data_IF_432290871688
#
_entry.id   IF_432290871688
#
_cell.length_a   1.000
_cell.length_b   1.000
_cell.length_c   1.000
_cell.angle_alpha   90.00
_cell.angle_beta   90.00
_cell.angle_gamma   90.00
#
_symmetry.space_group_name_H-M   'P 1'
#
loop_
_entity.id
_entity.type
_entity.pdbx_description
1 polymer ?
#
# COMPACT_ATOMS: atom_id res chain seq x y z
N UNK A 1 28.38 5.12 -6.02
CA UNK A 1 28.21 3.79 -6.00
C UNK A 1 27.34 3.21 -4.95
N UNK A 2 26.06 2.98 -4.82
CA UNK A 2 25.36 2.86 -3.67
C UNK A 2 25.41 0.96 -3.76
N UNK A 3 25.58 0.27 -2.46
CA UNK A 3 25.52 -0.32 -2.30
C UNK A 3 24.31 -1.25 -1.98
N UNK A 4 24.46 -2.88 -2.79
CA UNK A 4 23.39 -3.27 -2.84
C UNK A 4 22.74 -3.68 -1.54
N UNK A 5 21.58 -3.68 -1.21
CA UNK A 5 20.56 -3.60 -0.16
C UNK A 5 20.86 -5.68 0.10
N UNK A 6 20.96 -5.63 1.13
CA UNK A 6 21.06 -7.57 1.38
C UNK A 6 19.45 -7.56 1.89
N UNK A 7 18.39 -7.83 1.22
CA UNK A 7 17.07 -8.13 1.83
C UNK A 7 16.95 -9.22 2.34
N UNK A 8 17.96 -10.20 2.64
CA UNK A 8 18.19 -11.64 3.58
C UNK A 8 18.16 -11.96 4.97
N UNK A 9 17.37 -10.91 5.45
CA UNK A 9 16.92 -10.35 6.86
C UNK A 9 15.73 -11.85 6.71
N UNK A 10 15.98 -13.02 8.03
CA UNK A 10 14.54 -13.50 7.93
C UNK A 10 13.68 -12.63 8.75
N UNK A 11 12.09 -12.84 8.92
CA UNK A 11 11.05 -11.89 9.45
C UNK A 11 11.05 -12.65 11.01
N UNK A 12 12.40 -12.99 11.40
CA UNK A 12 12.65 -13.57 13.00
C UNK A 12 12.97 -12.11 13.72
N UNK A 13 13.19 -11.01 13.28
CA UNK A 13 13.54 -9.90 14.08
C UNK A 13 12.16 -9.12 14.81
N UNK A 14 11.24 -9.03 14.73
CA UNK A 14 9.99 -8.54 15.17
C UNK A 14 9.63 -8.54 16.45
N UNK A 15 10.09 -7.09 16.94
CA UNK A 15 9.77 -6.61 18.24
C UNK A 15 8.82 -7.21 18.63
N UNK A 16 8.37 -8.17 20.17
CA UNK A 16 7.17 -8.49 20.70
C UNK A 16 5.82 -7.31 20.39
N UNK A 17 6.44 -6.59 20.49
CA UNK A 17 5.19 -5.05 21.05
C UNK A 17 4.35 -4.90 20.04
N UNK A 18 5.02 -4.91 18.94
CA UNK A 18 4.22 -4.90 17.36
C UNK A 18 3.77 -6.39 16.97
N UNK A 19 3.80 -7.70 17.42
CA UNK A 19 3.32 -8.55 16.97
C UNK A 19 1.65 -8.78 18.00
N UNK A 20 2.33 -7.99 19.27
CA UNK A 20 1.07 -8.31 20.24
C UNK A 20 -0.24 -6.84 19.69
N UNK A 21 0.04 -6.15 19.07
CA UNK A 21 -1.34 -5.28 18.62
C UNK A 21 -1.40 -5.32 17.42
N UNK A 22 -0.93 -5.81 16.43
CA UNK A 22 -1.48 -6.62 15.51
C UNK A 22 -2.23 -7.88 15.05
N UNK A 23 -1.71 -8.49 16.51
CA UNK A 23 -2.77 -9.68 16.78
C UNK A 23 -3.91 -9.29 17.68
N UNK A 24 -4.06 -8.38 18.87
CA UNK A 24 -5.29 -7.45 19.08
C UNK A 24 -6.29 -7.10 18.09
N UNK A 25 -5.58 -6.55 16.70
CA UNK A 25 -6.44 -6.07 16.07
C UNK A 25 -6.94 -6.81 14.66
N UNK A 26 -6.26 -7.75 14.81
CA UNK A 26 -6.55 -9.54 13.98
C UNK A 26 -7.89 -9.95 14.68
N UNK A 27 -8.55 -9.87 15.43
CA UNK A 27 -9.88 -10.28 16.30
C UNK A 27 -11.03 -9.99 15.28
N UNK A 28 -11.99 -10.85 14.53
CA UNK A 28 -13.24 -10.13 14.20
C UNK A 28 -14.00 -9.41 14.86
N UNK A 29 -14.94 -8.46 14.29
CA UNK A 29 -15.72 -7.76 14.55
C UNK A 29 -16.82 -8.33 15.30
N UNK A 30 -17.24 -8.11 16.58
CA UNK A 30 -18.42 -8.69 17.65
C UNK A 30 -18.97 -8.38 16.70
N UNK A 31 -20.00 -9.02 16.10
CA UNK A 31 -21.52 -8.89 16.07
C UNK A 31 -21.96 -8.48 17.50
N UNK A 32 -22.95 -7.59 17.47
CA UNK A 32 -23.55 -7.40 18.70
C UNK A 32 -24.60 -8.42 19.36
N UNK A 33 -24.76 -9.41 19.13
CA UNK A 33 -25.10 -10.76 19.72
C UNK A 33 -24.35 -11.72 20.80
N UNK A 34 -23.20 -11.24 20.69
CA UNK A 34 -23.07 -11.61 22.00
C UNK A 34 -21.47 -11.19 22.68
N UNK A 35 -21.45 -10.71 24.31
CA UNK A 35 -20.04 -10.03 24.49
C UNK A 35 -19.13 -11.77 24.87
N UNK A 36 -17.87 -11.14 24.61
CA UNK A 36 -16.99 -12.97 24.44
C UNK A 36 -16.52 -12.42 26.08
N UNK A 37 -16.18 -13.65 27.11
CA UNK A 37 -15.37 -13.84 28.02
C UNK A 37 -13.46 -13.17 27.90
N UNK A 38 -13.09 -12.76 28.67
CA UNK A 38 -11.52 -12.35 27.71
C UNK A 38 -10.70 -13.47 27.68
N UNK A 39 -9.79 -13.85 26.70
CA UNK A 39 -9.26 -14.96 26.37
C UNK A 39 -8.34 -15.05 27.68
N UNK A 40 -7.85 -16.29 27.96
CA UNK A 40 -7.23 -16.96 28.74
C UNK A 40 -5.36 -16.57 28.98
N UNK A 41 -4.88 -16.29 27.69
CA UNK A 41 -3.79 -15.95 27.43
C UNK A 41 -2.87 -14.42 28.15
N UNK A 42 -3.63 -14.08 28.50
CA UNK A 42 -3.38 -12.78 29.60
C UNK A 42 -2.91 -13.06 31.15
N UNK A 43 -4.10 -14.16 31.17
CA UNK A 43 -3.54 -14.64 33.28
C UNK A 43 -2.07 -14.39 33.24
N UNK A 44 -1.07 -14.74 32.23
CA UNK A 44 0.34 -15.08 32.49
C UNK A 44 0.86 -13.46 32.49
N UNK A 45 0.32 -12.29 31.92
CA UNK A 45 0.73 -10.63 31.73
C UNK A 45 0.81 -10.76 33.63
N UNK A 46 -0.47 -10.87 33.58
CA UNK A 46 -0.63 -10.54 35.20
C UNK A 46 -0.09 -11.00 36.44
N UNK A 47 0.99 -11.66 36.46
CA UNK A 47 1.82 -11.83 37.40
C UNK A 47 2.71 -11.27 37.15
N UNK A 48 3.58 -10.58 35.95
CA UNK A 48 4.34 -9.51 35.70
C UNK A 48 4.38 -8.35 36.21
N UNK A 49 3.47 -7.52 36.58
CA UNK A 49 3.78 -6.40 36.44
C UNK A 49 2.48 -5.75 37.50
N UNK A 50 3.85 -5.71 38.86
CA UNK A 50 3.00 -4.88 40.46
C UNK A 50 1.65 -5.75 40.90
N UNK A 51 2.35 -6.72 41.72
CA UNK A 51 1.30 -7.27 42.50
C UNK A 51 1.02 -6.50 43.83
N UNK A 52 1.84 -5.12 44.09
CA UNK A 52 1.07 -4.17 45.06
C UNK A 52 0.73 -3.44 45.14
N UNK A 53 -0.37 -3.14 44.33
CA UNK A 53 -1.60 -2.39 43.91
C UNK A 53 -2.86 -2.82 44.19
N UNK A 54 -3.40 -4.16 44.31
CA UNK A 54 -4.49 -4.67 44.44
C UNK A 54 -4.77 -5.59 46.07
N UNK A 55 -3.25 -5.09 46.77
CA UNK A 55 -3.23 -5.97 48.79
C UNK A 55 -4.26 -5.82 49.46
N UNK A 56 -5.76 -5.02 49.13
CA UNK A 56 -7.04 -3.93 49.54
C UNK A 56 -7.93 -4.64 49.44
N UNK A 57 -8.87 -5.28 48.19
CA UNK A 57 -9.74 -5.60 47.66
C UNK A 57 -10.65 -6.70 48.93
N UNK A 58 -11.80 -6.76 49.08
CA UNK A 58 -12.26 -7.37 50.31
C UNK A 58 -12.86 -8.85 49.32
N UNK A 59 -12.32 -9.86 49.71
CA UNK A 59 -12.47 -11.02 49.26
C UNK A 59 -14.11 -11.52 49.36
N UNK A 60 -14.72 -10.86 48.29
CA UNK A 60 -16.09 -11.39 48.18
C UNK A 60 -17.15 -10.31 47.10
N UNK A 61 -16.20 -9.10 46.54
CA UNK A 61 -17.03 -8.61 45.54
C UNK A 61 -16.46 -9.35 43.57
N UNK A 62 -17.75 -9.53 43.23
CA UNK A 62 -17.16 -9.68 41.86
C UNK A 62 -16.93 -8.42 40.79
N UNK A 63 -15.48 -7.84 41.23
CA UNK A 63 -14.66 -7.58 40.21
C UNK A 63 -15.34 -7.29 38.55
N UNK A 64 -16.17 -6.42 38.39
CA UNK A 64 -16.41 -6.43 36.90
C UNK A 64 -14.97 -6.18 36.11
N UNK A 65 -14.89 -6.72 35.42
CA UNK A 65 -13.36 -6.76 34.78
C UNK A 65 -13.65 -5.38 33.81
N UNK A 66 -14.63 -5.32 32.99
CA UNK A 66 -14.41 -3.98 32.43
C UNK A 66 -14.35 -2.70 33.31
N UNK A 67 -14.66 -2.43 34.67
CA UNK A 67 -13.87 -1.41 34.94
C UNK A 67 -12.58 -1.52 35.74
N UNK A 68 -12.04 -3.00 36.03
CA UNK A 68 -10.48 -2.78 36.01
C UNK A 68 -9.98 -2.85 34.62
N UNK A 69 -10.57 -2.85 33.72
CA UNK A 69 -9.88 -2.68 32.14
C UNK A 69 -9.63 -1.43 31.62
N UNK A 70 -10.59 -0.84 31.93
CA UNK A 70 -10.80 0.63 32.11
C UNK A 70 -9.48 1.56 32.77
N UNK A 71 -9.52 0.97 34.00
CA UNK A 71 -8.72 1.80 35.10
C UNK A 71 -7.16 1.99 34.56
N UNK A 72 -7.14 -0.25 33.66
CA UNK A 72 -5.71 -0.18 33.15
C UNK A 72 -5.84 0.70 31.69
N UNK A 73 -6.30 1.00 31.09
CA UNK A 73 -6.37 1.69 29.98
C UNK A 73 -6.21 3.25 30.82
N UNK A 74 -6.83 3.76 31.13
CA UNK A 74 -6.62 4.67 31.66
C UNK A 74 -5.09 5.37 32.29
N UNK A 75 -4.24 3.85 33.02
CA UNK A 75 -3.15 4.26 33.07
C UNK A 75 -2.36 4.32 32.82
N UNK A 76 -2.72 3.25 31.38
CA UNK A 76 -1.54 2.88 30.03
C UNK A 76 -1.58 4.52 29.10
N UNK A 77 -2.87 4.78 29.33
CA UNK A 77 -3.06 6.08 28.30
C UNK A 77 -2.10 7.32 29.11
N UNK A 78 -2.51 7.88 30.30
CA UNK A 78 -1.83 8.73 31.28
C UNK A 78 0.12 8.50 31.53
N UNK A 79 0.07 7.47 31.40
CA UNK A 79 1.71 7.14 31.14
C UNK A 79 2.16 7.04 29.52
N UNK A 80 1.93 7.33 28.51
CA UNK A 80 1.78 7.15 26.99
C UNK A 80 1.94 8.41 26.93
N UNK A 81 0.74 9.28 27.33
CA UNK A 81 0.86 11.21 27.63
C UNK A 81 1.85 11.69 28.15
N UNK A 82 2.31 11.16 29.38
CA UNK A 82 3.66 11.78 30.37
C UNK A 82 4.82 11.54 29.64
N UNK A 83 5.28 10.38 28.69
CA UNK A 83 6.60 10.35 28.43
C UNK A 83 6.43 10.25 26.81
N UNK A 84 5.92 11.63 25.96
CA UNK A 84 6.06 11.81 24.27
C UNK A 84 6.64 12.15 23.80
N UNK A 85 7.88 12.60 23.61
CA UNK A 85 9.23 12.81 23.19
C UNK A 85 9.56 11.54 22.06
N UNK A 86 9.43 11.55 20.81
CA UNK A 86 9.94 10.76 20.01
C UNK A 86 9.12 9.90 19.46
N UNK A 87 9.26 9.09 17.95
CA UNK A 87 8.85 7.69 17.29
C UNK A 87 7.62 7.06 17.51
N UNK A 88 7.99 6.66 18.98
CA UNK A 88 7.40 6.10 19.55
C UNK A 88 5.94 6.28 20.16
N UNK A 89 5.44 7.45 19.51
CA UNK A 89 4.41 7.80 20.32
C UNK A 89 2.95 7.43 19.26
N UNK A 90 2.99 7.06 18.11
CA UNK A 90 2.63 6.20 17.47
C UNK A 90 2.03 4.72 17.77
N UNK A 91 3.31 4.11 18.51
CA UNK A 91 2.88 2.54 18.45
C UNK A 91 2.70 2.69 20.11
N UNK A 92 2.49 3.57 21.06
CA UNK A 92 2.02 4.27 22.20
C UNK A 92 0.34 3.71 21.95
N UNK A 93 -0.09 4.91 20.86
CA UNK A 93 -1.42 4.94 20.73
C UNK A 93 -2.10 3.17 20.32
N UNK A 94 -1.50 3.06 19.20
CA UNK A 94 -1.72 1.36 18.83
C UNK A 94 -2.29 0.08 20.00
N UNK A 95 -0.86 0.63 21.03
CA UNK A 95 -1.29 -0.41 21.76
C UNK A 95 -2.84 -0.07 22.83
N UNK A 96 -2.65 1.04 22.74
CA UNK A 96 -3.77 1.85 23.50
C UNK A 96 -4.89 1.68 22.99
N UNK A 97 -5.31 1.71 22.04
CA UNK A 97 -6.42 1.33 20.74
C UNK A 97 -6.46 -0.44 21.28
N UNK A 98 -5.54 -1.18 20.75
CA UNK A 98 -5.64 -2.71 20.96
C UNK A 98 -6.49 -2.89 22.10
N UNK A 99 -5.68 -2.67 23.15
CA UNK A 99 -6.32 -2.55 24.67
C UNK A 99 -7.47 -1.81 25.04
N UNK A 100 -8.16 -1.04 24.55
CA UNK A 100 -9.28 -0.30 24.28
C UNK A 100 -10.41 -1.52 24.11
N UNK A 101 -9.81 -2.17 22.91
CA UNK A 101 -11.05 -2.72 22.11
C UNK A 101 -10.96 -4.43 22.59
N UNK A 102 -9.87 -4.75 23.58
CA UNK A 102 -10.22 -5.98 23.97
C UNK A 102 -10.55 -5.87 25.32
N UNK A 103 -10.86 -4.96 25.85
CA UNK A 103 -12.03 -3.93 26.80
C UNK A 103 -13.41 -4.06 26.57
N UNK A 104 -13.71 -3.78 25.42
CA UNK A 104 -14.50 -3.64 25.34
C UNK A 104 -15.24 -1.84 24.88
N UNK A 105 -14.46 -1.10 25.37
CA UNK A 105 -14.04 0.63 25.36
C UNK A 105 -14.21 1.16 24.24
N UNK A 106 -14.67 0.95 23.52
CA UNK A 106 -14.90 1.78 22.22
C UNK A 106 -14.81 3.31 22.14
N UNK A 107 -15.30 3.75 22.93
CA UNK A 107 -15.04 5.45 23.21
C UNK A 107 -14.03 6.23 23.09
N UNK A 108 -13.06 4.91 24.08
CA UNK A 108 -11.53 5.87 24.15
C UNK A 108 -11.24 5.38 23.22
N UNK A 109 -11.61 3.88 22.28
CA UNK A 109 -10.66 3.12 21.38
C UNK A 109 -10.63 4.70 20.11
N UNK A 110 -12.17 4.61 19.80
CA UNK A 110 -12.07 6.30 18.67
C UNK A 110 -11.88 7.51 19.44
N UNK A 111 -11.74 7.62 20.36
CA UNK A 111 -11.00 8.71 20.39
C UNK A 111 -9.21 8.54 20.05
N UNK A 112 -8.52 7.85 20.74
CA UNK A 112 -7.46 7.72 20.17
C UNK A 112 -7.36 7.27 18.86
N UNK A 113 -7.75 6.68 17.96
CA UNK A 113 -7.97 6.31 17.21
C UNK A 113 -8.27 7.76 16.07
N UNK A 114 -9.09 8.25 16.20
CA UNK A 114 -9.07 10.09 15.99
C UNK A 114 -7.63 11.01 15.82
N UNK A 115 -7.11 10.74 17.42
CA UNK A 115 -5.90 11.59 17.73
C UNK A 115 -4.61 11.04 16.71
N UNK A 116 -4.88 9.51 16.56
CA UNK A 116 -3.73 8.67 15.84
C UNK A 116 -3.91 9.29 13.97
N UNK A 117 -5.14 8.91 13.69
CA UNK A 117 -5.39 9.61 12.27
C UNK A 117 -4.90 11.48 12.32
N UNK A 118 -5.41 12.47 13.16
CA UNK A 118 -4.95 13.73 13.14
C UNK A 118 -3.54 13.74 12.64
N UNK A 119 -2.75 12.49 13.99
CA UNK A 119 -1.02 12.68 13.78
C UNK A 119 -0.65 12.51 12.29
N UNK A 120 -1.22 11.10 12.04
CA UNK A 120 -0.57 10.89 10.88
C UNK A 120 -1.19 11.48 9.49
N UNK A 121 -2.02 12.17 9.26
CA UNK A 121 -3.07 13.37 8.23
C UNK A 121 -2.13 14.42 8.97
N UNK A 122 -2.34 14.98 9.87
CA UNK A 122 -1.85 16.78 9.27
C UNK A 122 -0.19 16.57 9.98
N UNK A 123 0.80 15.97 10.40
CA UNK A 123 2.09 15.79 10.37
C UNK A 123 3.27 15.39 9.24
N UNK A 124 2.29 15.47 8.12
CA UNK A 124 2.86 15.66 6.93
C UNK A 124 2.67 13.87 6.55
N UNK A 125 2.39 13.42 5.26
CA UNK A 125 2.88 12.55 5.07
C UNK A 125 4.31 11.92 5.19
N UNK A 126 5.22 12.38 5.43
CA UNK A 126 6.41 12.48 5.91
C UNK A 126 6.95 11.83 6.98
N UNK A 127 5.72 11.06 7.73
CA UNK A 127 6.13 9.96 8.85
C UNK A 127 5.80 8.48 7.90
N UNK A 128 4.80 8.88 7.44
CA UNK A 128 4.46 6.93 6.78
C UNK A 128 5.51 7.14 4.92
N UNK A 129 5.77 8.31 4.76
CA UNK A 129 6.65 8.05 3.63
C UNK A 129 8.35 8.10 3.85
N UNK A 130 8.80 8.37 5.32
CA UNK A 130 10.39 8.39 5.17
C UNK A 130 10.73 7.39 6.59
N UNK A 131 9.94 7.17 7.55
CA UNK A 131 10.46 7.06 9.12
C UNK A 131 9.78 5.91 9.91
N UNK A 132 8.07 5.58 9.27
CA UNK A 132 7.71 4.49 9.87
C UNK A 132 8.26 2.84 8.86
N UNK A 133 8.00 2.12 10.16
CA UNK A 133 8.41 0.50 9.79
C UNK A 133 7.47 0.16 9.09
N UNK A 134 7.67 -1.07 8.27
CA UNK A 134 6.69 -1.73 7.52
C UNK A 134 5.64 -2.41 8.64
N UNK A 135 6.05 -2.90 10.10
CA UNK A 135 4.95 -3.49 11.15
C UNK A 135 4.15 -2.21 11.46
N UNK A 136 4.89 -0.90 11.52
CA UNK A 136 3.71 0.20 12.00
C UNK A 136 2.72 0.43 10.85
N UNK A 137 3.26 0.61 9.50
CA UNK A 137 2.38 1.08 8.47
C UNK A 137 1.06 -0.44 8.21
N UNK A 138 1.73 -1.88 8.82
CA UNK A 138 0.47 -2.76 8.59
C UNK A 138 -0.35 -2.75 9.98
N UNK A 139 0.04 -1.71 11.01
CA UNK A 139 -0.87 -1.82 12.39
C UNK A 139 -1.70 -0.97 11.89
N UNK A 140 -1.23 0.71 11.29
CA UNK A 140 -2.24 1.96 11.00
C UNK A 140 -3.33 0.93 9.71
N UNK A 141 -2.69 0.56 8.67
CA UNK A 141 -3.83 -0.44 7.85
C UNK A 141 -4.98 -0.84 8.40
N UNK A 142 -4.52 -1.68 9.90
CA UNK A 142 -5.23 -2.66 10.14
C UNK A 142 -6.08 -1.87 10.60
N UNK A 143 -5.56 -1.01 11.89
CA UNK A 143 -6.67 0.37 12.59
C UNK A 143 -7.04 1.02 11.42
N UNK A 144 -7.14 1.60 10.57
CA UNK A 144 -8.09 2.46 9.55
C UNK A 144 -9.10 1.27 8.88
N UNK A 145 -8.82 -0.05 8.18
CA UNK A 145 -9.84 -0.88 7.98
C UNK A 145 -11.07 -1.33 9.45
N UNK A 146 -10.43 -1.42 10.56
CA UNK A 146 -11.22 -2.00 12.05
C UNK A 146 -12.38 -0.53 11.62
N UNK A 147 -11.89 0.44 11.51
CA UNK A 147 -12.71 2.20 12.03
C UNK A 147 -13.33 2.58 10.36
N UNK A 148 -13.00 2.14 9.35
CA UNK A 148 -13.52 2.25 8.05
C UNK A 148 -13.16 3.45 7.76
N UNK A 149 -11.65 3.87 7.95
CA UNK A 149 -11.16 5.41 8.12
C UNK A 149 -10.59 5.37 6.69
N UNK A 150 -11.27 5.44 5.51
CA UNK A 150 -10.80 5.32 4.38
C UNK A 150 -9.64 6.08 3.87
N UNK A 151 -9.69 7.60 4.27
CA UNK A 151 -8.71 8.52 4.37
C UNK A 151 -7.45 8.21 4.38
N UNK A 152 -7.60 7.66 5.47
CA UNK A 152 -5.93 7.29 6.40
C UNK A 152 -5.69 6.34 5.56
N UNK A 153 -6.19 4.94 4.92
CA UNK A 153 -6.12 3.78 4.18
C UNK A 153 -5.62 4.26 2.88
N UNK A 154 -5.78 5.39 2.47
CA UNK A 154 -5.56 6.22 1.03
C UNK A 154 -4.22 6.51 1.66
N UNK A 155 -4.03 7.44 2.34
CA UNK A 155 -2.19 8.16 2.89
C UNK A 155 -1.38 6.94 3.14
N UNK A 156 -2.00 5.82 3.84
CA UNK A 156 -1.14 4.63 3.81
C UNK A 156 -0.72 3.27 3.12
N UNK A 157 -1.87 3.80 1.89
CA UNK A 157 -1.15 2.72 0.66
C UNK A 157 -0.36 3.49 -0.69
N UNK A 158 -0.64 4.89 -0.42
CA UNK A 158 0.57 5.90 -1.27
C UNK A 158 1.47 6.12 -0.62
N UNK A 159 1.91 6.02 0.40
CA UNK A 159 3.38 6.04 1.32
C UNK A 159 4.09 4.68 1.12
N UNK A 160 3.00 3.38 1.79
CA UNK A 160 3.84 2.27 0.92
C UNK A 160 4.03 2.39 -0.17
N UNK A 161 3.22 2.53 -1.13
CA UNK A 161 3.24 2.63 -2.46
C UNK A 161 4.85 3.23 -3.50
N UNK A 162 4.86 4.45 -2.90
CA UNK A 162 6.32 5.45 -3.08
C UNK A 162 7.38 4.38 -2.76
N UNK A 163 7.55 4.08 -1.32
CA UNK A 163 8.53 3.55 -0.44
C UNK A 163 8.69 2.27 -1.13
N UNK A 164 7.77 1.39 -1.70
CA UNK A 164 8.28 0.32 -2.85
C UNK A 164 8.76 0.45 -3.77
N UNK A 165 8.42 1.97 -4.54
CA UNK A 165 9.15 2.16 -5.57
C UNK A 165 10.40 2.66 -5.70
N UNK A 166 10.76 2.94 -4.72
CA UNK A 166 12.17 3.74 -4.29
C UNK A 166 12.59 2.41 -3.71
N UNK A 167 12.26 1.07 -3.39
CA UNK A 167 13.08 -0.07 -3.06
C UNK A 167 13.11 0.02 -1.59
N UNK A 168 12.46 0.34 -0.93
CA UNK A 168 12.27 0.78 0.55
C UNK A 168 12.24 -0.43 1.35
N UNK A 169 10.72 -0.79 0.63
CA UNK A 169 9.83 -1.79 1.28
C UNK A 169 9.26 -2.82 0.19
N UNK A 170 9.36 -3.97 0.87
CA UNK A 170 8.76 -5.40 -0.24
C UNK A 170 7.62 -5.01 -0.23
N UNK A 171 6.36 -5.17 -1.41
CA UNK A 171 4.99 -5.13 -1.48
C UNK A 171 4.47 -6.85 -1.09
N UNK A 172 5.05 -7.53 -1.07
CA UNK A 172 4.84 -8.93 0.16
C UNK A 172 3.61 -8.10 1.70
N UNK A 173 4.32 -7.90 2.05
CA UNK A 173 3.27 -8.04 3.39
C UNK A 173 2.30 -6.65 3.13
N UNK A 174 2.23 -6.21 2.02
CA UNK A 174 1.26 -5.33 1.54
C UNK A 174 0.02 -6.06 0.90
N UNK A 175 0.20 -7.12 -0.05
CA UNK A 175 -0.60 -7.94 -0.65
C UNK A 175 -1.14 -9.09 0.42
N UNK A 176 -0.42 -9.45 1.36
CA UNK A 176 -1.13 -10.22 2.08
C UNK A 176 -2.19 -9.33 2.81
N UNK A 177 -1.95 -8.01 3.28
CA UNK A 177 -2.99 -7.24 4.16
C UNK A 177 -3.97 -6.89 3.31
N UNK A 178 -3.93 -6.88 2.55
CA UNK A 178 -4.81 -5.45 1.57
C UNK A 178 -5.78 -6.96 1.16
N UNK A 179 -5.17 -8.38 0.40
CA UNK A 179 -6.08 -9.14 0.21
C UNK A 179 -6.70 -9.79 1.52
N UNK A 180 -6.47 -9.87 2.58
CA UNK A 180 -6.96 -10.35 3.92
C UNK A 180 -8.18 -9.91 4.01
N UNK A 181 -7.90 -8.30 3.46
CA UNK A 181 -9.30 -6.97 4.13
C UNK A 181 -10.18 -7.01 2.86
N UNK A 182 -9.71 -8.17 1.72
CA UNK A 182 -10.25 -7.94 0.38
C UNK A 182 -10.73 -6.55 -0.10
N UNK A 183 -9.29 -5.66 -0.07
CA UNK A 183 -9.44 -4.46 -0.83
C UNK A 183 -8.58 -4.26 -2.21
N UNK A 184 -9.72 -4.73 -3.02
CA UNK A 184 -9.26 -5.05 -4.63
C UNK A 184 -8.20 -4.34 -5.22
N UNK A 185 -8.71 -3.10 -5.29
CA UNK A 185 -8.14 -1.73 -5.71
C UNK A 185 -6.63 -1.89 -5.32
N UNK A 186 -6.25 -1.69 -3.92
CA UNK A 186 -5.09 -1.82 -3.27
C UNK A 186 -4.32 -2.95 -3.30
N UNK A 187 -5.06 -4.04 -3.89
CA UNK A 187 -3.73 -5.30 -3.83
C UNK A 187 -3.40 -5.23 -5.19
N UNK A 188 -4.53 -4.76 -6.28
CA UNK A 188 -3.58 -4.74 -7.07
C UNK A 188 -2.64 -3.79 -7.71
N UNK A 189 -2.61 -2.70 -7.04
CA UNK A 189 -1.50 -1.85 -6.57
C UNK A 189 0.21 -2.49 -6.50
N UNK A 190 -0.31 -3.36 -5.36
CA UNK A 190 0.99 -4.17 -4.90
C UNK A 190 1.03 -5.22 -5.51
N UNK A 191 0.23 -6.06 -6.35
CA UNK A 191 0.44 -7.00 -7.35
C UNK A 191 1.78 -6.34 -8.11
N UNK A 192 1.49 -4.99 -8.79
CA UNK A 192 1.59 -4.55 -9.93
C UNK A 192 2.75 -4.39 -9.67
N UNK A 193 3.25 -3.58 -8.25
CA UNK A 193 4.60 -3.25 -8.23
C UNK A 193 5.69 -4.12 -7.51
N UNK A 194 5.08 -5.79 -7.31
CA UNK A 194 5.74 -6.95 -7.34
C UNK A 194 5.59 -7.20 -8.38
N UNK A 195 5.03 -7.33 -9.56
CA UNK A 195 5.42 -7.77 -11.02
C UNK A 195 6.26 -6.87 -11.31
N UNK A 196 6.40 -6.14 -11.19
CA UNK A 196 7.78 -4.69 -11.87
C UNK A 196 8.40 -5.15 -11.11
N UNK A 197 9.18 -5.60 -9.83
CA UNK A 197 10.08 -6.02 -8.89
C UNK A 197 11.02 -7.13 -9.86
N UNK A 198 10.26 -8.30 -9.45
CA UNK A 198 10.24 -10.30 -9.95
C UNK A 198 10.51 -9.80 -11.73
N UNK A 199 10.25 -9.01 -12.67
CA UNK A 199 10.62 -8.79 -13.82
C UNK A 199 11.23 -8.24 -14.52
N UNK A 200 12.00 -6.92 -13.57
CA UNK A 200 13.31 -6.23 -13.98
C UNK A 200 14.42 -6.82 -13.56
N UNK A 201 14.62 -7.89 -12.38
CA UNK A 201 15.65 -9.01 -11.99
C UNK A 201 15.82 -10.15 -13.21
N UNK A 202 15.61 -10.69 -13.26
CA UNK A 202 15.95 -11.88 -14.31
C UNK A 202 16.82 -12.11 -15.18
N UNK A 203 16.99 -10.13 -15.62
CA UNK A 203 18.05 -10.26 -16.40
C UNK A 203 19.80 -9.84 -16.01
N UNK A 204 19.54 -9.63 -14.44
CA UNK A 204 20.64 -9.40 -14.01
C UNK A 204 21.33 -10.42 -13.27
N UNK A 205 20.58 -11.20 -12.98
CA UNK A 205 21.02 -12.66 -12.07
C UNK A 205 22.01 -13.79 -12.85
N UNK A 206 23.28 -13.21 -13.41
CA UNK A 206 23.94 -14.28 -14.41
C UNK A 206 24.17 -15.12 -12.98
N UNK A 207 24.53 -14.77 -12.19
CA UNK A 207 25.09 -16.04 -11.04
C UNK A 207 24.64 -16.27 -9.87
N UNK A 208 23.95 -16.56 -9.10
CA UNK A 208 24.20 -16.69 -7.32
C UNK A 208 23.71 -15.97 -6.25
N UNK A 209 22.86 -14.75 -7.27
CA UNK A 209 22.02 -14.08 -6.38
C UNK A 209 20.54 -14.81 -5.83
N UNK A 210 20.32 -15.03 -4.63
CA UNK A 210 19.23 -16.18 -4.09
C UNK A 210 18.45 -15.75 -4.70
N UNK A 211 17.42 -17.01 -5.16
CA UNK A 211 16.56 -17.35 -6.10
C UNK A 211 15.65 -16.44 -5.11
N UNK A 212 14.90 -15.12 -5.29
CA UNK A 212 13.82 -14.77 -4.61
C UNK A 212 12.65 -16.25 -4.49
N UNK A 213 12.61 -16.74 -3.31
CA UNK A 213 11.63 -17.83 -3.00
C UNK A 213 10.45 -16.84 -3.52
N UNK A 214 9.79 -16.75 -4.54
CA UNK A 214 8.58 -16.51 -4.96
C UNK A 214 7.71 -17.32 -4.34
N UNK A 215 8.04 -18.86 -4.18
CA UNK A 215 6.87 -20.10 -3.78
C UNK A 215 7.25 -20.17 -2.12
N UNK A 216 7.82 -19.17 -1.26
CA UNK A 216 7.43 -19.28 -0.06
C UNK A 216 6.65 -18.79 0.42
N UNK A 217 6.47 -16.86 0.08
CA UNK A 217 5.94 -16.05 0.94
C UNK A 217 4.21 -15.82 0.36
N UNK A 218 3.91 -16.21 -1.38
CA UNK A 218 2.68 -16.02 -1.81
C UNK A 218 1.56 -17.37 -1.35
N UNK A 219 0.77 -17.17 -1.20
CA UNK A 219 -0.04 -18.29 -1.25
C UNK A 219 -0.26 -19.08 -2.30
N UNK A 220 -0.96 -19.55 -2.59
CA UNK A 220 -1.22 -20.04 -4.08
C UNK A 220 -2.31 -19.65 -4.89
N UNK A 221 -3.05 -18.66 -3.78
CA UNK A 221 -4.37 -17.75 -4.72
C UNK A 221 -3.39 -16.46 -5.18
N UNK A 222 -2.38 -15.86 -4.54
CA UNK A 222 -2.00 -15.14 -4.45
C UNK A 222 -1.08 -14.68 -5.81
N UNK A 223 -0.41 -16.18 -6.12
CA UNK A 223 0.03 -16.74 -7.54
C UNK A 223 -0.51 -16.69 -8.48
N UNK A 224 -1.46 -16.88 -8.44
CA UNK A 224 -2.66 -17.11 -9.53
C UNK A 224 -2.66 -15.97 -10.06
N UNK A 225 -3.51 -14.71 -9.10
CA UNK A 225 -3.22 -13.88 -9.79
C UNK A 225 -2.07 -12.81 -9.95
N UNK A 226 -1.12 -13.36 -9.73
CA UNK A 226 0.03 -12.65 -10.16
C UNK A 226 0.09 -12.69 -11.74
N UNK A 227 0.00 -14.28 -11.42
CA UNK A 227 0.47 -14.70 -13.31
C UNK A 227 -0.80 -14.03 -13.78
N UNK A 228 -1.76 -14.33 -13.90
CA UNK A 228 -3.14 -13.98 -14.45
C UNK A 228 -2.69 -12.59 -14.78
N UNK A 229 -2.53 -11.47 -13.94
CA UNK A 229 -1.97 -10.06 -14.45
C UNK A 229 -1.08 -10.19 -14.99
N UNK A 230 -0.07 -10.43 -15.13
CA UNK A 230 1.61 -10.49 -16.27
C UNK A 230 0.56 -11.04 -17.00
N UNK A 231 0.14 -11.99 -17.51
CA UNK A 231 -0.46 -12.92 -18.97
C UNK A 231 -1.49 -10.91 -19.40
N UNK A 232 -3.01 -11.00 -18.81
CA UNK A 232 -3.49 -9.79 -19.06
C UNK A 232 -3.02 -8.10 -19.19
N UNK A 233 -1.22 -7.84 -18.64
CA UNK A 233 -0.77 -6.46 -19.04
C UNK A 233 0.11 -6.99 -20.09
N UNK A 234 0.52 -8.12 -19.66
CA UNK A 234 1.28 -8.10 -21.77
C UNK A 234 0.70 -7.88 -22.25
N UNK A 235 -0.33 -8.93 -22.77
CA UNK A 235 -1.34 -8.78 -24.21
C UNK A 235 -2.19 -7.24 -23.97
N UNK A 236 -2.27 -6.07 -23.00
CA UNK A 236 -2.28 -5.07 -23.17
C UNK A 236 -1.76 -4.24 -23.86
N UNK A 237 -0.34 -4.90 -23.07
CA UNK A 237 0.78 -3.90 -24.16
C UNK A 237 1.33 -4.27 -25.58
N UNK A 238 1.16 -5.65 -25.29
CA UNK A 238 1.06 -6.51 -26.85
C UNK A 238 0.15 -5.30 -28.01
N UNK A 239 -1.40 -5.17 -27.36
CA UNK A 239 -2.30 -3.78 -28.07
C UNK A 239 -1.70 -2.69 -28.46
N UNK A 240 -0.78 -2.29 -27.06
CA UNK A 240 -0.27 -0.69 -27.44
C UNK A 240 0.65 -1.26 -28.04
N UNK A 241 1.41 -1.60 -28.47
CA UNK A 241 2.37 -1.71 -29.59
C UNK A 241 1.84 -1.64 -30.80
N UNK A 242 0.65 -2.09 -31.51
CA UNK A 242 0.10 -2.43 -32.35
C UNK A 242 -0.94 -1.10 -32.81
N UNK A 243 -1.14 -0.54 -31.78
CA UNK A 243 -2.84 0.46 -31.96
C UNK A 243 -2.50 1.87 -30.99
N UNK A 244 -2.10 2.56 -31.48
CA UNK A 244 -1.31 3.84 -30.89
C UNK A 244 -3.03 4.16 -29.73
N UNK A 245 -3.09 5.33 -29.04
CA UNK A 245 -4.56 5.98 -28.31
C UNK A 245 -5.00 6.99 -29.77
N UNK A 246 -6.55 6.31 -29.74
CA UNK A 246 -7.08 7.21 -30.64
C UNK A 246 -7.37 9.02 -29.67
N UNK A 247 -7.43 9.76 -31.07
CA UNK A 247 -7.77 11.14 -30.10
C UNK A 247 -8.47 11.98 -31.40
N UNK A 248 -9.49 12.45 -30.98
CA UNK A 248 -10.85 13.64 -31.84
C UNK A 248 -9.83 14.51 -32.36
N UNK A 249 -10.10 14.75 -33.46
CA UNK A 249 -10.07 16.22 -34.34
C UNK A 249 -10.61 17.36 -33.78
N UNK A 250 -9.08 17.91 -33.89
CA UNK A 250 -9.25 19.65 -32.60
C UNK A 250 -10.18 20.60 -34.01
N UNK A 251 -10.95 21.62 -33.30
CA UNK A 251 -11.87 22.88 -34.13
C UNK A 251 -10.55 23.00 -34.78
N UNK A 252 -11.36 23.22 -36.22
CA UNK A 252 -10.24 23.93 -37.26
C UNK A 252 -9.35 23.32 -37.91
N UNK A 253 -9.22 21.69 -37.37
CA UNK A 253 -8.47 20.97 -38.07
C UNK A 253 -8.86 20.48 -39.34
N UNK A 254 -7.96 21.27 -40.64
CA UNK A 254 -8.49 21.01 -41.79
C UNK A 254 -7.57 19.77 -42.79
N UNK A 255 -7.19 18.85 -41.81
CA UNK A 255 -6.04 17.41 -42.11
C UNK A 255 -6.06 16.68 -41.55
N UNK A 256 -7.20 16.35 -40.23
CA UNK A 256 -6.75 15.64 -39.10
C UNK A 256 -6.41 13.88 -39.43
N UNK A 257 -6.43 13.79 -40.75
CA UNK A 257 -5.98 12.12 -41.35
C UNK A 257 -4.40 12.30 -40.89
N UNK A 258 -4.06 13.20 -41.88
CA UNK A 258 -2.51 13.23 -41.59
C UNK A 258 -2.18 13.41 -40.25
N UNK A 259 -2.65 13.62 -39.11
CA UNK A 259 -2.27 14.49 -38.05
C UNK A 259 -2.69 12.84 -37.43
N UNK A 260 -3.24 11.94 -37.74
CA UNK A 260 -3.64 10.58 -37.09
C UNK A 260 -2.39 9.47 -38.37
N UNK A 261 -2.08 10.01 -38.98
CA UNK A 261 -1.33 9.41 -39.46
C UNK A 261 0.38 9.29 -39.12
N UNK A 262 0.78 10.63 -38.60
CA UNK A 262 1.59 11.25 -37.97
C UNK A 262 1.55 10.80 -36.68
N UNK A 263 0.76 10.20 -35.84
CA UNK A 263 0.75 10.09 -34.59
C UNK A 263 0.98 8.34 -34.51
N UNK A 264 0.13 7.77 -35.64
CA UNK A 264 0.87 6.18 -35.67
C UNK A 264 2.16 6.36 -35.81
N UNK A 265 2.53 6.88 -36.94
CA UNK A 265 4.25 6.58 -36.83
C UNK A 265 4.88 7.23 -36.02
N UNK A 266 5.01 8.24 -35.24
CA UNK A 266 5.29 8.72 -34.45
C UNK A 266 5.19 7.05 -33.39
N UNK A 267 3.95 6.91 -32.69
CA UNK A 267 4.16 5.95 -32.02
C UNK A 267 4.98 4.71 -32.00
N UNK A 268 4.50 4.22 -33.49
CA UNK A 268 5.46 2.95 -33.56
C UNK A 268 6.74 3.03 -33.43
N UNK A 269 7.40 3.93 -33.73
CA UNK A 269 8.99 4.25 -33.32
C UNK A 269 9.48 4.40 -32.01
N UNK A 270 8.55 4.74 -30.83
CA UNK A 270 8.67 5.43 -29.60
C UNK A 270 8.24 4.47 -28.74
N UNK A 271 7.28 3.63 -29.17
CA UNK A 271 6.63 2.73 -27.88
C UNK A 271 7.38 1.68 -27.74
N UNK A 272 8.35 1.40 -28.53
CA UNK A 272 9.82 0.60 -28.07
C UNK A 272 10.85 0.86 -27.59
N UNK A 273 10.81 2.14 -27.33
CA UNK A 273 11.94 3.04 -26.82
C UNK A 273 11.72 2.35 -24.60
N UNK A 274 12.53 1.71 -24.50
CA UNK A 274 12.10 0.89 -23.08
C UNK A 274 12.86 2.04 -22.73
N UNK A 275 13.13 2.64 -21.79
CA UNK A 275 13.90 3.39 -20.74
C UNK A 275 15.02 2.20 -19.81
N UNK A 276 16.17 2.50 -19.97
CA UNK A 276 16.88 1.65 -18.80
C UNK A 276 16.19 1.50 -17.68
N UNK A 277 16.24 0.68 -16.95
CA UNK A 277 15.79 0.22 -15.85
C UNK A 277 14.18 0.01 -15.44
N UNK A 278 13.63 0.01 -16.73
CA UNK A 278 12.10 0.16 -16.72
C UNK A 278 11.70 -1.64 -16.54
N UNK A 279 10.82 -1.92 -16.10
CA UNK A 279 10.25 -3.84 -15.89
C UNK A 279 9.23 -3.36 -17.35
N UNK A 280 9.63 -4.96 -18.11
CA UNK A 280 8.94 -5.11 -19.43
C UNK A 280 7.35 -4.60 -19.59
N UNK A 281 6.97 -5.32 -18.73
CA UNK A 281 5.51 -5.41 -17.63
C UNK A 281 4.87 -3.58 -17.12
N UNK A 282 5.88 -2.98 -17.44
CA UNK A 282 5.37 -1.48 -16.69
C UNK A 282 4.93 -0.58 -17.77
N UNK A 283 3.53 -1.27 -17.95
CA UNK A 283 2.88 -0.79 -18.87
C UNK A 283 2.57 1.05 -18.70
N UNK A 284 2.05 1.65 -17.65
CA UNK A 284 1.84 3.12 -16.90
C UNK A 284 3.33 3.55 -17.22
N UNK A 285 4.71 3.18 -16.37
CA UNK A 285 5.77 3.41 -16.41
C UNK A 285 6.16 4.15 -18.08
N UNK A 286 5.69 3.24 -18.90
CA UNK A 286 5.73 2.98 -20.42
C UNK A 286 5.41 4.29 -20.75
N UNK A 287 4.01 4.47 -20.85
CA UNK A 287 3.27 5.19 -21.66
C UNK A 287 3.71 6.41 -21.03
N UNK A 288 3.90 6.80 -19.55
CA UNK A 288 4.74 8.36 -19.00
C UNK A 288 6.17 8.20 -20.21
N UNK A 289 7.02 7.68 -20.02
CA UNK A 289 7.64 8.12 -20.29
C UNK A 289 7.88 8.02 -22.14
N UNK A 290 6.79 7.18 -22.84
CA UNK A 290 6.37 7.51 -24.26
C UNK A 290 5.94 8.79 -24.57
N UNK A 291 5.08 9.40 -23.48
CA UNK A 291 4.51 10.88 -23.38
C UNK A 291 5.66 11.93 -23.36
N UNK A 292 6.67 12.02 -22.30
CA UNK A 292 8.12 12.36 -22.14
C UNK A 292 8.71 12.47 -23.37
N UNK A 293 9.41 11.41 -24.39
CA UNK A 293 10.17 11.24 -25.55
C UNK A 293 9.12 12.40 -26.72
N UNK A 294 8.36 11.73 -26.78
CA UNK A 294 7.31 12.61 -27.95
C UNK A 294 7.12 14.07 -27.54
N UNK A 295 6.60 14.40 -26.42
CA UNK A 295 6.93 15.96 -25.94
C UNK A 295 8.32 16.91 -26.30
N UNK A 296 9.36 15.86 -26.35
CA UNK A 296 10.57 16.25 -26.94
C UNK A 296 11.10 16.21 -28.16
N UNK A 297 10.04 15.53 -28.86
CA UNK A 297 10.50 15.22 -30.54
C UNK A 297 9.98 16.33 -31.33
N UNK A 298 11.01 16.78 -31.64
CA UNK A 298 10.88 17.91 -32.89
C UNK A 298 10.59 17.54 -34.38
N UNK A 299 9.93 16.44 -34.50
CA UNK A 299 9.45 15.73 -35.75
C UNK A 299 7.96 16.01 -35.03
N UNK A 300 7.19 15.81 -33.97
CA UNK A 300 5.92 16.24 -33.54
C UNK A 300 5.62 17.55 -34.06
N UNK A 301 6.44 18.19 -33.16
CA UNK A 301 6.68 19.63 -33.47
C UNK A 301 6.61 20.58 -35.03
N UNK A 302 7.63 19.40 -36.02
CA UNK A 302 7.13 19.85 -37.49
C UNK A 302 5.85 19.69 -37.81
N UNK A 303 5.76 18.34 -38.19
CA UNK A 303 4.13 17.74 -38.67
C UNK A 303 2.65 18.12 -37.90
N UNK A 304 2.82 18.40 -36.89
CA UNK A 304 2.15 18.82 -35.88
C UNK A 304 1.60 20.40 -35.43
N UNK A 305 2.76 20.92 -36.45
CA UNK A 305 3.06 22.60 -35.50
C UNK A 305 1.36 23.25 -36.64
N UNK A 306 0.71 22.99 -37.43
CA UNK A 306 -0.40 23.01 -38.47
C UNK A 306 -1.21 23.35 -36.89
N UNK A 307 -1.28 22.55 -36.50
CA UNK A 307 -2.58 22.12 -35.94
C UNK A 307 -2.16 21.55 -34.11
N UNK A 308 -1.66 22.60 -33.27
CA UNK A 308 -1.37 22.29 -32.30
C UNK A 308 -2.47 21.68 -31.29
N UNK A 309 -3.34 21.74 -30.94
CA UNK A 309 -4.65 21.41 -30.32
C UNK A 309 -4.77 20.00 -30.90
N UNK A 310 -4.48 19.45 -32.20
CA UNK A 310 -4.10 18.25 -32.49
C UNK A 310 -3.58 17.21 -31.41
N UNK A 311 -1.97 17.85 -31.51
CA UNK A 311 -1.11 17.51 -30.78
C UNK A 311 -1.41 17.22 -28.80
N UNK A 312 -2.23 18.62 -28.77
CA UNK A 312 -2.90 18.47 -27.08
C UNK A 312 -3.48 17.20 -26.98
N UNK A 313 -4.89 17.26 -27.88
CA UNK A 313 -5.93 15.95 -27.86
C UNK A 313 -5.20 15.14 -28.24
N UNK A 314 -3.88 14.54 -28.72
CA UNK A 314 -3.10 13.32 -29.05
C UNK A 314 -2.80 12.70 -27.58
N UNK A 315 -1.85 13.24 -26.17
CA UNK A 315 -1.55 13.99 -25.48
C UNK A 315 -2.36 13.62 -24.16
N UNK A 316 -3.55 14.33 -25.22
CA UNK A 316 -4.82 14.27 -23.21
C UNK A 316 -5.57 12.81 -23.55
N UNK A 317 -5.35 11.97 -25.09
CA UNK A 317 -6.04 10.52 -25.46
C UNK A 317 -5.02 9.51 -24.39
N UNK A 318 -3.44 10.19 -24.60
CA UNK A 318 -2.59 9.28 -23.98
C UNK A 318 -2.52 9.18 -22.62
N UNK A 319 -2.84 10.39 -21.95
CA UNK A 319 -3.29 10.28 -20.38
C UNK A 319 -4.26 9.62 -20.32
N UNK A 320 -5.92 10.59 -20.93
CA UNK A 320 -6.41 9.26 -20.88
C UNK A 320 -6.60 7.88 -20.51
N UNK A 321 -5.78 7.35 -21.33
CA UNK A 321 -5.63 5.82 -21.83
C UNK A 321 -4.67 5.13 -20.28
N UNK A 322 -3.87 5.96 -20.12
CA UNK A 322 -3.13 5.47 -18.57
C UNK A 322 -3.65 6.17 -17.85
N UNK A 323 -4.63 7.11 -17.39
CA UNK A 323 -5.24 6.97 -16.32
C UNK A 323 -6.38 5.64 -16.31
N UNK A 324 -7.02 5.33 -17.49
CA UNK A 324 -7.59 4.40 -17.77
C UNK A 324 -7.37 2.80 -17.10
N UNK A 325 -5.82 2.89 -17.48
CA UNK A 325 -5.39 1.15 -17.15
C UNK A 325 -5.03 1.30 -15.44
N UNK A 326 -4.51 2.64 -15.06
CA UNK A 326 -4.53 2.84 -13.59
C UNK A 326 -5.48 2.47 -12.85
N UNK A 327 -7.12 2.83 -13.25
CA UNK A 327 -8.40 2.66 -12.32
C UNK A 327 -8.54 1.26 -12.90
N UNK A 328 -8.51 0.80 -13.85
CA UNK A 328 -8.98 -0.61 -13.90
C UNK A 328 -7.77 -1.63 -13.52
N UNK A 329 -7.00 -1.22 -12.98
CA UNK A 329 -5.85 -1.88 -12.79
C UNK A 329 -6.01 -3.27 -12.04
N UNK A 330 -7.12 -3.49 -11.30
CA UNK A 330 -7.49 -4.70 -10.74
C UNK A 330 -8.33 -5.38 -11.18
N UNK A 331 -8.72 -5.31 -12.65
CA UNK A 331 -9.40 -6.30 -13.16
C UNK A 331 -8.28 -6.72 -14.19
N UNK A 332 -7.22 -6.70 -14.07
CA UNK A 332 -6.47 -7.53 -14.69
C UNK A 332 -5.68 -8.70 -14.04
N UNK A 333 -6.20 -8.47 -12.46
CA UNK A 333 -5.24 -10.03 -11.70
C UNK A 333 -7.39 -10.30 -11.22
N UNK A 334 -7.81 -10.26 -11.82
CA UNK A 334 -9.19 -10.18 -10.86
C UNK A 334 -9.81 -11.79 -11.66
N UNK A 335 -9.46 -12.11 -12.59
CA UNK A 335 -9.63 -13.02 -13.86
C UNK A 335 -9.72 -14.89 -13.24
#
# INVERSE_FOLDING_TARGET
>A
MSSPLNWKAPITGIPWRNRLAIQILKQPRITDSALPQPAPSFKLLWTGLNSSSFAGAPLGSSIDPTAVGLVYVKRLLDNIFANSNGMYVIDKYLLGIGAAREYGCWAQAMDLHSTVRNMVLQTSSQFLRETASAEVMIALYQLASVFQDHELEVAIVDAWLLRSQRSQFSPIPAIIITDDHGRRDFLALFLYEYLKLITLHPITAGHNTGHFDIDSVLGAGRKLRVLQGYKNLTASLARLCLEPPEFVSAEGCASHSNCLATWKRLWEMRIFEIPHGLAPIDIIGRLTSVEQILRKDKVIDMYMRITPACKESAFAALRKKREGISDNLHHHFDS
#
